data_IF_977826576065
#
_entry.id   IF_977826576065
#
_cell.length_a   1.000
_cell.length_b   1.000
_cell.length_c   1.000
_cell.angle_alpha   90.00
_cell.angle_beta   90.00
_cell.angle_gamma   90.00
#
_symmetry.space_group_name_H-M   'P 1'
#
loop_
_entity.id
_entity.type
_entity.pdbx_description
1 polymer ?
#
# COMPACT_ATOMS: atom_id res chain seq x y z
N UNK A 1 35.31 38.42 25.09
CA UNK A 1 34.64 37.43 23.89
C UNK A 1 33.51 36.66 24.50
N UNK A 2 32.66 37.14 23.56
CA UNK A 2 31.38 36.57 24.24
C UNK A 2 30.73 35.23 23.56
N UNK A 3 29.95 34.46 25.20
CA UNK A 3 29.48 33.03 24.56
C UNK A 3 28.24 33.23 24.03
N UNK A 4 27.89 32.37 22.78
CA UNK A 4 26.36 32.55 22.24
C UNK A 4 25.85 31.61 23.02
N UNK A 5 25.08 31.28 24.08
CA UNK A 5 24.08 30.30 24.67
C UNK A 5 22.51 30.28 23.75
N UNK A 6 22.85 28.95 22.84
CA UNK A 6 21.02 28.90 21.97
C UNK A 6 20.56 27.75 22.52
N UNK A 7 19.75 28.42 23.48
CA UNK A 7 17.91 27.48 24.28
C UNK A 7 17.58 27.67 23.44
N UNK A 8 16.35 26.81 22.17
CA UNK A 8 15.69 26.51 22.00
C UNK A 8 14.26 25.47 23.00
N UNK A 9 13.67 26.20 23.39
CA UNK A 9 12.54 25.64 23.57
C UNK A 9 11.17 26.35 22.94
N UNK A 10 10.77 24.74 22.11
CA UNK A 10 9.25 24.87 21.68
C UNK A 10 8.37 23.96 22.10
N UNK A 11 7.18 24.40 22.64
CA UNK A 11 5.94 23.82 23.55
C UNK A 11 5.06 23.54 22.44
N UNK A 12 4.49 22.17 22.38
CA UNK A 12 3.25 21.41 21.62
C UNK A 12 2.04 22.18 21.98
N UNK A 13 1.78 22.05 20.95
CA UNK A 13 -0.12 22.18 21.41
C UNK A 13 -0.65 20.63 21.34
N UNK A 14 -1.21 20.57 22.00
CA UNK A 14 -1.84 19.47 21.88
C UNK A 14 -3.75 19.45 21.69
N UNK A 15 -3.72 18.89 20.69
CA UNK A 15 -5.53 18.61 20.14
C UNK A 15 -5.61 17.59 20.71
N UNK A 16 -6.85 17.31 21.34
CA UNK A 16 -7.46 16.26 21.54
C UNK A 16 -8.70 15.98 20.49
N UNK A 17 -9.22 15.38 20.46
CA UNK A 17 -10.39 14.44 19.54
C UNK A 17 -9.79 13.77 18.29
N UNK A 18 -11.11 12.49 18.43
CA UNK A 18 -12.28 11.81 19.26
C UNK A 18 -11.85 10.41 18.51
N UNK A 19 -12.28 9.42 19.13
CA UNK A 19 -12.42 7.89 18.06
C UNK A 19 -14.01 8.70 18.08
N UNK A 20 -14.35 7.42 16.40
CA UNK A 20 -15.47 6.50 16.79
C UNK A 20 -15.66 6.24 15.26
N UNK A 21 -16.57 5.06 15.49
CA UNK A 21 -16.44 3.89 14.39
C UNK A 21 -17.39 4.16 13.19
N UNK A 22 -16.95 3.80 12.18
CA UNK A 22 -18.49 3.45 10.94
C UNK A 22 -19.61 4.02 10.70
N UNK A 23 -19.87 4.64 9.36
CA UNK A 23 -20.99 4.73 8.78
C UNK A 23 -21.15 5.39 7.73
N UNK A 24 -21.34 4.92 6.19
CA UNK A 24 -22.71 4.84 5.30
C UNK A 24 -22.92 6.19 4.76
N UNK A 25 -23.19 5.88 3.73
CA UNK A 25 -23.66 7.18 2.65
C UNK A 25 -24.94 8.30 3.12
N UNK A 26 -25.16 8.89 2.75
CA UNK A 26 -26.34 9.12 1.70
C UNK A 26 -26.17 10.70 1.03
N UNK A 27 -26.89 10.64 -0.44
CA UNK A 27 -26.72 11.54 -1.07
C UNK A 27 -27.43 12.96 -0.43
N UNK A 28 -26.93 14.23 -1.03
CA UNK A 28 -27.95 15.49 -1.48
C UNK A 28 -27.20 16.47 -2.27
N UNK A 29 -27.71 16.71 -3.30
CA UNK A 29 -27.59 17.61 -4.41
C UNK A 29 -27.58 19.18 -3.83
N UNK A 30 -26.88 20.00 -4.23
CA UNK A 30 -26.45 21.32 -4.90
C UNK A 30 -25.53 21.84 -5.72
N UNK A 31 -26.11 22.20 -6.36
CA UNK A 31 -25.45 23.02 -7.87
C UNK A 31 -24.29 24.08 -7.22
N UNK A 32 -23.48 24.33 -7.55
CA UNK A 32 -22.82 25.37 -8.47
C UNK A 32 -21.40 25.49 -9.14
N UNK A 33 -20.90 25.90 -10.27
CA UNK A 33 -20.01 26.71 -10.74
C UNK A 33 -18.70 25.55 -11.11
N UNK A 34 -18.34 25.13 -12.14
CA UNK A 34 -17.19 24.74 -13.05
C UNK A 34 -16.12 26.14 -13.40
N UNK A 35 -14.68 26.00 -13.05
CA UNK A 35 -14.26 26.47 -14.18
C UNK A 35 -13.14 25.37 -15.11
N UNK A 36 -12.89 25.52 -16.19
CA UNK A 36 -12.57 24.60 -17.30
C UNK A 36 -11.01 23.57 -16.86
N UNK A 37 -11.55 22.53 -16.54
CA UNK A 37 -9.80 21.48 -16.54
C UNK A 37 -10.36 20.91 -17.56
N UNK A 38 -9.61 20.65 -18.70
CA UNK A 38 -9.79 19.35 -20.04
C UNK A 38 -8.94 18.45 -19.47
N UNK A 39 -10.29 17.68 -18.75
CA UNK A 39 -9.35 16.14 -18.45
C UNK A 39 -9.44 15.52 -19.30
N UNK A 40 -8.21 15.22 -19.35
CA UNK A 40 -7.70 13.79 -21.01
C UNK A 40 -8.85 12.15 -20.13
N UNK A 41 -9.60 11.91 -21.12
CA UNK A 41 -10.50 11.05 -20.39
C UNK A 41 -9.94 9.58 -20.91
N UNK A 42 -8.90 9.38 -20.03
CA UNK A 42 -8.58 7.65 -20.22
C UNK A 42 -9.70 6.51 -19.70
N UNK A 43 -10.78 6.29 -21.21
CA UNK A 43 -11.29 5.34 -21.02
C UNK A 43 -11.23 4.13 -21.13
N UNK A 44 -10.81 3.67 -19.73
CA UNK A 44 -10.92 2.28 -18.93
C UNK A 44 -12.01 1.40 -19.71
N UNK A 45 -11.79 1.06 -20.50
CA UNK A 45 -12.94 0.10 -21.17
C UNK A 45 -12.12 -1.31 -20.32
N UNK A 46 -13.41 -1.58 -19.30
CA UNK A 46 -13.71 -3.20 -17.96
C UNK A 46 -14.66 -3.73 -19.38
N UNK A 47 -13.72 -4.55 -20.36
CA UNK A 47 -14.36 -6.06 -20.77
C UNK A 47 -14.43 -6.92 -19.66
N UNK A 48 -15.82 -7.29 -19.41
CA UNK A 48 -16.08 -8.44 -18.51
C UNK A 48 -15.79 -9.81 -19.53
N UNK A 49 -14.80 -10.65 -18.87
CA UNK A 49 -15.07 -11.94 -19.36
C UNK A 49 -15.70 -12.99 -18.96
N UNK A 50 -16.07 -13.83 -19.64
CA UNK A 50 -17.45 -14.85 -19.30
C UNK A 50 -17.23 -15.86 -18.43
N UNK A 51 -18.35 -16.03 -17.29
CA UNK A 51 -18.03 -17.02 -16.21
C UNK A 51 -17.74 -18.93 -17.22
N UNK A 52 -17.21 -19.31 -17.37
CA UNK A 52 -16.83 -20.36 -16.92
C UNK A 52 -16.42 -21.48 -16.06
N UNK A 53 -16.95 -22.45 -15.63
CA UNK A 53 -16.76 -23.34 -14.38
C UNK A 53 -15.66 -24.42 -14.26
N UNK A 54 -14.91 -23.71 -13.65
CA UNK A 54 -13.54 -24.89 -13.12
C UNK A 54 -13.06 -24.55 -11.84
N UNK A 55 -13.12 -25.03 -10.74
CA UNK A 55 -12.66 -24.91 -9.18
C UNK A 55 -11.15 -24.34 -9.35
N UNK A 56 -10.81 -23.04 -9.38
CA UNK A 56 -9.52 -22.46 -9.22
C UNK A 56 -9.26 -22.24 -7.45
N UNK A 57 -8.38 -22.77 -6.70
CA UNK A 57 -8.63 -22.83 -5.25
C UNK A 57 -8.03 -21.21 -5.44
N UNK A 58 -9.42 -20.40 -4.45
CA UNK A 58 -9.55 -19.33 -4.36
C UNK A 58 -8.59 -18.17 -4.98
N UNK A 59 -8.16 -17.86 -6.05
CA UNK A 59 -7.49 -17.02 -6.44
C UNK A 59 -7.86 -15.57 -6.60
N UNK A 60 -7.49 -15.15 -4.96
CA UNK A 60 -8.31 -14.04 -4.96
C UNK A 60 -7.51 -13.45 -5.34
N UNK A 61 -7.84 -12.05 -6.13
CA UNK A 61 -7.02 -11.28 -7.19
C UNK A 61 -6.67 -10.32 -5.85
N UNK A 62 -5.13 -10.27 -6.23
CA UNK A 62 -4.25 -9.20 -5.72
C UNK A 62 -4.06 -7.82 -5.67
N UNK A 63 -5.68 -7.04 -4.83
CA UNK A 63 -5.56 -5.56 -4.96
C UNK A 63 -4.72 -4.78 -4.29
N UNK A 64 -4.51 -3.44 -4.39
CA UNK A 64 -3.75 -2.62 -3.94
C UNK A 64 -4.62 -2.19 -2.63
N UNK A 65 -4.08 -2.63 -1.52
CA UNK A 65 -4.71 -2.67 0.19
C UNK A 65 -4.98 -4.25 0.34
N UNK A 66 -4.78 -5.10 -0.35
CA UNK A 66 -5.17 -6.68 0.06
C UNK A 66 -3.96 -6.98 1.40
N UNK A 67 -4.16 -7.19 2.58
CA UNK A 67 -3.05 -7.96 3.35
C UNK A 67 -2.35 -9.16 2.90
N UNK A 68 -1.44 -9.18 3.02
CA UNK A 68 -0.56 -10.86 2.46
C UNK A 68 0.65 -10.85 3.05
N UNK A 69 0.90 -12.40 2.95
CA UNK A 69 1.98 -13.19 3.68
C UNK A 69 3.04 -13.50 2.74
N UNK A 70 4.37 -13.40 3.76
CA UNK A 70 5.44 -13.59 2.63
C UNK A 70 5.67 -15.38 3.31
N UNK A 71 5.96 -16.00 2.04
CA UNK A 71 5.64 -17.43 1.49
C UNK A 71 7.33 -18.08 1.70
N UNK A 72 7.96 -16.99 1.09
CA UNK A 72 9.66 -17.43 0.93
C UNK A 72 10.16 -15.92 1.02
N UNK A 73 11.24 -15.72 1.84
CA UNK A 73 12.15 -14.85 1.75
C UNK A 73 13.17 -15.08 0.32
N UNK A 74 12.82 -13.77 -0.30
CA UNK A 74 13.64 -13.42 -0.86
C UNK A 74 15.17 -13.08 -1.52
N UNK A 75 15.84 -13.68 -2.69
CA UNK A 75 17.67 -13.41 -2.11
C UNK A 75 17.90 -12.21 -2.16
N UNK A 76 17.32 -11.65 -2.95
CA UNK A 76 17.52 -10.10 -3.03
C UNK A 76 16.26 -9.23 -2.56
N UNK A 77 16.42 -8.02 -2.62
CA UNK A 77 15.17 -7.34 -2.47
C UNK A 77 15.79 -5.83 -2.87
N UNK A 78 14.45 -4.77 -3.52
CA UNK A 78 15.03 -3.60 -3.24
C UNK A 78 14.24 -2.85 -2.84
N UNK A 79 14.69 -1.73 -1.98
CA UNK A 79 14.05 -0.84 -0.85
C UNK A 79 12.78 0.34 -1.48
N UNK A 80 11.90 0.77 -1.68
CA UNK A 80 10.76 1.61 -2.16
C UNK A 80 11.44 2.90 -1.15
N UNK A 81 12.73 3.60 -1.98
CA UNK A 81 13.03 4.67 -1.12
C UNK A 81 13.71 5.55 -2.49
N UNK A 82 13.63 7.15 -2.32
CA UNK A 82 14.01 7.97 -2.96
C UNK A 82 15.26 7.39 -4.27
N UNK A 83 16.14 7.21 -3.33
CA UNK A 83 17.48 6.01 -4.20
C UNK A 83 17.43 4.52 -3.93
N UNK A 84 16.57 3.86 -5.06
CA UNK A 84 16.28 2.49 -4.46
C UNK A 84 17.64 1.94 -4.47
N UNK A 85 17.94 1.18 -4.00
CA UNK A 85 19.59 -0.17 -4.32
C UNK A 85 18.26 -1.12 -3.66
N UNK A 86 19.47 -2.28 -4.14
CA UNK A 86 19.09 -3.23 -4.25
C UNK A 86 19.97 -4.64 -3.82
N UNK A 87 19.79 -4.57 -2.54
CA UNK A 87 20.57 -5.31 -1.56
C UNK A 87 20.27 -6.99 -1.10
N UNK A 88 21.46 -7.78 -0.58
CA UNK A 88 21.51 -8.72 0.04
C UNK A 88 19.68 -9.24 0.80
N UNK A 89 18.73 -10.00 0.82
CA UNK A 89 17.93 -10.14 2.02
C UNK A 89 18.87 -10.83 3.36
N UNK A 90 19.38 -10.25 4.01
CA UNK A 90 20.27 -10.07 5.44
C UNK A 90 19.01 -10.79 6.41
N UNK A 91 17.94 -11.22 6.23
CA UNK A 91 17.02 -11.46 7.18
C UNK A 91 15.89 -10.25 7.47
N UNK A 92 15.83 -9.34 6.45
CA UNK A 92 14.97 -8.23 6.08
C UNK A 92 13.66 -8.23 6.08
N UNK A 93 13.09 -9.29 5.18
CA UNK A 93 11.87 -9.96 5.07
C UNK A 93 12.34 -11.67 5.05
N UNK A 94 11.49 -12.10 6.11
CA UNK A 94 11.70 -13.50 6.62
C UNK A 94 9.86 -14.10 6.28
N UNK A 95 10.10 -15.52 5.47
CA UNK A 95 8.64 -15.87 5.90
C UNK A 95 7.79 -15.95 6.51
N UNK A 96 6.58 -15.89 6.72
CA UNK A 96 5.61 -15.02 7.85
C UNK A 96 5.72 -13.83 8.12
N UNK A 97 6.61 -12.94 7.15
CA UNK A 97 6.24 -11.64 7.29
C UNK A 97 4.91 -11.31 6.85
N UNK A 98 3.89 -10.43 7.66
CA UNK A 98 3.15 -9.93 7.21
C UNK A 98 2.69 -8.45 6.78
N UNK A 99 2.36 -8.41 5.64
CA UNK A 99 2.28 -6.85 4.68
C UNK A 99 1.61 -6.80 4.11
N UNK A 100 1.21 -5.42 3.39
CA UNK A 100 -0.13 -4.59 2.97
C UNK A 100 0.53 -4.59 0.82
N UNK A 101 -0.19 -4.54 0.54
CA UNK A 101 0.27 -4.23 -0.97
C UNK A 101 -0.17 -2.60 -1.02
N UNK A 102 0.65 -2.22 -1.47
CA UNK A 102 0.95 -0.72 -1.83
C UNK A 102 1.06 -0.46 -3.20
N UNK A 103 1.66 -0.90 -3.97
CA UNK A 103 1.23 -0.62 -5.31
C UNK A 103 2.04 -1.46 -6.47
N UNK A 104 0.88 -1.47 -7.59
CA UNK A 104 1.69 -2.96 -8.56
C UNK A 104 2.96 -2.24 -9.43
N UNK A 105 3.80 -3.07 -9.92
CA UNK A 105 4.35 -2.85 -10.48
C UNK A 105 4.64 -3.61 -11.95
N UNK A 106 5.41 -3.05 -12.92
CA UNK A 106 5.24 -4.25 -14.09
C UNK A 106 5.98 -5.84 -13.86
N UNK A 107 5.83 -6.52 -14.91
CA UNK A 107 6.66 -7.73 -14.38
C UNK A 107 6.72 -8.85 -13.02
N UNK A 108 5.02 -8.75 -12.46
CA UNK A 108 4.59 -9.17 -11.41
C UNK A 108 5.77 -9.17 -9.82
N UNK A 109 5.55 -7.27 -10.08
CA UNK A 109 6.32 -7.42 -8.99
C UNK A 109 5.70 -6.20 -7.99
N UNK A 110 5.59 -6.24 -6.62
CA UNK A 110 4.54 -5.62 -5.87
C UNK A 110 5.45 -4.67 -4.66
N UNK A 111 4.91 -3.38 -4.45
CA UNK A 111 5.61 -2.70 -3.39
C UNK A 111 4.58 -3.30 -2.07
N UNK A 112 5.34 -3.98 -1.13
CA UNK A 112 4.34 -4.39 0.03
C UNK A 112 5.50 -3.55 1.35
N UNK A 113 4.55 -2.97 1.55
CA UNK A 113 4.50 -2.59 3.23
C UNK A 113 4.49 -3.32 4.49
N UNK A 114 5.93 -4.09 4.50
CA UNK A 114 6.11 -4.61 5.70
C UNK A 114 6.74 -3.90 6.99
N UNK A 115 6.65 -4.28 8.14
CA UNK A 115 7.02 -3.51 9.43
C UNK A 115 7.93 -2.69 9.43
N UNK A 116 8.84 -3.46 9.07
CA UNK A 116 10.23 -2.60 8.68
C UNK A 116 10.65 -1.93 7.52
N UNK A 117 9.64 -1.72 6.90
CA UNK A 117 9.92 -0.79 5.82
C UNK A 117 8.94 -1.18 4.20
N UNK A 118 8.80 -0.42 3.17
CA UNK A 118 8.52 -1.13 1.91
C UNK A 118 9.32 -1.40 1.13
N UNK A 119 9.24 -2.71 0.88
CA UNK A 119 10.01 -3.27 -0.23
C UNK A 119 9.61 -3.50 -1.78
N UNK A 120 10.21 -3.86 -3.10
CA UNK A 120 9.78 -4.80 -4.09
C UNK A 120 9.91 -6.00 -3.73
N UNK A 121 8.90 -6.51 -4.29
CA UNK A 121 8.78 -7.95 -3.84
C UNK A 121 8.03 -8.76 -5.31
N UNK A 122 8.65 -9.80 -6.00
CA UNK A 122 7.92 -11.27 -6.96
C UNK A 122 6.43 -11.07 -6.04
N UNK A 123 5.78 -11.30 -7.23
CA UNK A 123 3.77 -12.17 -6.46
C UNK A 123 4.59 -13.60 -6.31
N UNK A 124 5.45 -14.06 -6.99
CA UNK A 124 6.12 -15.41 -6.32
C UNK A 124 6.31 -15.80 -4.77
N UNK A 125 6.91 -14.47 -4.57
CA UNK A 125 7.16 -14.77 -2.52
C UNK A 125 6.44 -14.21 -1.73
N UNK A 126 5.01 -14.29 -1.98
CA UNK A 126 3.76 -13.92 -1.35
C UNK A 126 2.61 -14.61 -1.55
N UNK A 127 1.45 -14.91 -0.45
CA UNK A 127 0.05 -14.55 -1.26
C UNK A 127 -0.65 -13.44 0.00
N UNK A 128 -1.90 -14.20 -0.84
CA UNK A 128 -3.09 -13.27 0.06
C UNK A 128 -2.98 -14.06 1.55
N UNK A 129 -3.32 -13.34 2.55
CA UNK A 129 -3.87 -13.31 3.70
C UNK A 129 -4.76 -14.28 4.26
N UNK A 130 -5.60 -15.12 4.43
CA UNK A 130 -6.31 -15.86 4.65
C UNK A 130 -6.35 -15.74 6.50
N UNK A 131 -7.38 -14.82 6.65
CA UNK A 131 -8.25 -15.05 7.83
C UNK A 131 -9.23 -16.47 8.01
N UNK A 132 -9.23 -17.66 8.64
CA UNK A 132 -10.09 -18.03 8.81
C UNK A 132 -11.04 -17.64 9.86
N UNK A 133 -12.02 -17.08 9.75
CA UNK A 133 -13.24 -16.71 11.22
C UNK A 133 -13.24 -17.69 12.07
#
# INVERSE_FOLDING_TARGET
MAALSLSFTTSIPCSKFRSCSTSQFDSTSSQIRRPSVVTFTTVCESKEPPAEAGLPGRNSKLEIGSPVIVIEAPKMIKTFASVPCLRVNSGLVKPGDVGRIVSRKPKDVWAVRLTIGTYLIDGKYFKPLELDE
#
